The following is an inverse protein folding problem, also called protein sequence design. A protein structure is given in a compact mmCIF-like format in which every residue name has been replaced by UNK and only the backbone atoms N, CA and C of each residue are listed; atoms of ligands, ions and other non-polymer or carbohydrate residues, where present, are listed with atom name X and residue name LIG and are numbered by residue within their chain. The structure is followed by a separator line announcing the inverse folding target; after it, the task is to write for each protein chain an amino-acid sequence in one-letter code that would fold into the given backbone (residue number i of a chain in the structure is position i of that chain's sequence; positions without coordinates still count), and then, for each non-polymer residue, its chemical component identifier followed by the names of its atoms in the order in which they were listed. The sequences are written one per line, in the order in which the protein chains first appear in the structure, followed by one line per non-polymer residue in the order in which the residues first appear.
data_IF_499797417636
#
_entry.id   IF_499797417636
#
_cell.length_a   1.000
_cell.length_b   1.000
_cell.length_c   1.000
_cell.angle_alpha   90.00
_cell.angle_beta   90.00
_cell.angle_gamma   90.00
#
_symmetry.space_group_name_H-M   'P 1'
#
loop_
_entity.id
_entity.type
_entity.pdbx_description
1 polymer ?
#
# COMPACT_ATOMS: atom_id res chain seq x y z
N UNK A 1 -18.93 55.10 19.81
CA UNK A 1 -19.66 53.65 18.86
C UNK A 1 -19.71 53.79 17.94
N UNK A 2 -18.26 54.01 16.82
CA UNK A 2 -18.03 53.41 15.68
C UNK A 2 -18.64 52.41 15.15
N UNK A 3 -20.16 52.92 14.27
CA UNK A 3 -20.81 51.61 13.73
C UNK A 3 -19.85 51.50 12.66
N UNK A 4 -18.78 50.43 12.75
CA UNK A 4 -18.33 50.02 11.33
C UNK A 4 -19.30 49.02 10.30
N UNK A 5 -19.76 49.07 9.76
CA UNK A 5 -20.50 47.80 8.60
C UNK A 5 -19.31 47.79 7.61
N UNK A 6 -18.06 46.82 8.39
CA UNK A 6 -17.21 45.52 7.79
C UNK A 6 -17.94 45.09 6.77
N UNK A 7 -17.67 45.71 5.42
CA UNK A 7 -18.22 44.89 4.59
C UNK A 7 -17.37 43.48 4.52
N UNK A 8 -18.17 42.18 4.47
CA UNK A 8 -17.29 40.93 4.36
C UNK A 8 -16.84 40.76 3.16
N UNK A 9 -15.46 40.82 3.60
CA UNK A 9 -14.74 40.49 2.13
C UNK A 9 -14.00 38.99 1.70
N UNK A 10 -14.54 38.55 0.97
CA UNK A 10 -14.37 37.06 0.77
C UNK A 10 -12.78 36.85 -0.42
N UNK A 11 -12.56 37.63 -0.35
CA UNK A 11 -10.74 38.10 -1.35
C UNK A 11 -9.90 38.42 -0.10
N UNK A 12 -8.83 37.53 0.27
CA UNK A 12 -7.35 37.96 1.22
C UNK A 12 -6.51 37.59 0.49
N UNK A 13 -5.51 38.90 0.34
CA UNK A 13 -4.27 38.72 -0.44
C UNK A 13 -3.28 38.03 0.12
N UNK A 14 -3.06 37.64 1.81
CA UNK A 14 -2.66 36.87 2.59
C UNK A 14 -2.62 35.47 2.64
N UNK A 15 -3.99 35.24 1.65
CA UNK A 15 -4.49 33.78 1.86
C UNK A 15 -3.90 33.18 0.28
N UNK A 16 -2.49 33.47 0.21
CA UNK A 16 -1.71 33.18 -1.12
C UNK A 16 -1.42 31.49 -0.93
N UNK A 17 -0.65 31.17 -2.16
CA UNK A 17 -0.63 29.82 -2.94
C UNK A 17 0.09 28.97 -1.64
N UNK A 18 1.14 29.66 -1.29
CA UNK A 18 1.53 28.80 -0.27
C UNK A 18 0.85 28.47 0.96
N UNK A 19 0.14 29.20 1.39
CA UNK A 19 -0.54 29.19 2.65
C UNK A 19 -1.92 28.22 2.65
N UNK A 20 -2.47 28.46 1.40
CA UNK A 20 -3.25 27.49 0.67
C UNK A 20 -2.82 26.15 0.96
N UNK A 21 -1.57 25.77 0.16
CA UNK A 21 -1.25 24.43 -0.06
C UNK A 21 -0.82 23.71 1.47
N UNK A 22 -0.08 24.42 2.58
CA UNK A 22 0.07 23.74 4.01
C UNK A 22 -1.29 23.82 4.32
N UNK A 23 -2.17 24.40 4.07
CA UNK A 23 -3.84 23.68 4.59
C UNK A 23 -4.13 22.24 4.04
N UNK A 24 -4.27 22.24 2.80
CA UNK A 24 -4.49 21.05 1.78
C UNK A 24 -3.11 20.11 2.24
N UNK A 25 -2.27 20.65 2.25
CA UNK A 25 -1.61 18.72 2.75
C UNK A 25 -1.94 18.54 3.89
N UNK A 26 -2.40 19.31 5.04
CA UNK A 26 -3.23 18.45 6.04
C UNK A 26 -4.35 17.40 5.98
N UNK A 27 -4.96 18.44 4.85
CA UNK A 27 -6.31 17.95 4.57
C UNK A 27 -5.90 16.28 3.92
N UNK A 28 -5.10 16.30 2.48
CA UNK A 28 -4.80 15.63 1.61
C UNK A 28 -4.22 14.30 2.47
N UNK A 29 -3.34 14.37 3.36
CA UNK A 29 -2.88 13.16 4.33
C UNK A 29 -4.03 12.35 4.72
N UNK A 30 -5.01 13.09 5.32
CA UNK A 30 -6.21 12.31 5.67
C UNK A 30 -7.40 12.00 4.30
N UNK A 31 -7.50 12.64 3.92
CA UNK A 31 -8.41 12.55 2.26
C UNK A 31 -7.50 12.45 1.04
N UNK A 32 -7.14 11.35 0.74
CA UNK A 32 -6.03 11.41 -0.60
C UNK A 32 -6.74 11.61 -1.82
N UNK A 33 -7.70 11.67 -2.11
CA UNK A 33 -8.67 11.55 -3.10
C UNK A 33 -9.61 13.13 -3.12
N UNK A 34 -9.05 13.90 -2.64
CA UNK A 34 -9.76 15.10 -2.18
C UNK A 34 -10.17 15.70 -3.55
N UNK A 35 -11.18 15.90 -3.90
CA UNK A 35 -11.68 16.97 -5.30
C UNK A 35 -10.96 18.59 -5.30
N UNK A 36 -11.62 19.27 -6.08
CA UNK A 36 -10.96 20.36 -6.15
C UNK A 36 -12.13 21.01 -6.17
N UNK A 37 -13.42 20.74 -5.84
CA UNK A 37 -14.74 21.14 -5.30
C UNK A 37 -15.03 20.84 -3.90
N UNK A 38 -13.71 19.66 -3.03
CA UNK A 38 -13.59 19.76 -2.58
C UNK A 38 -13.29 20.58 -1.41
N UNK A 39 -11.94 20.53 -1.94
CA UNK A 39 -11.35 21.97 -1.88
C UNK A 39 -11.51 23.10 -1.35
N UNK A 40 -12.64 23.64 -2.61
CA UNK A 40 -12.84 24.87 -2.74
C UNK A 40 -13.80 25.30 -1.68
N UNK A 41 -14.72 24.23 -1.22
CA UNK A 41 -16.10 23.95 -0.24
C UNK A 41 -15.34 24.39 0.89
N UNK A 42 -14.39 23.19 1.61
CA UNK A 42 -13.97 23.52 2.55
C UNK A 42 -13.47 25.40 3.19
N UNK A 43 -12.53 25.77 1.59
CA UNK A 43 -11.80 27.20 1.89
C UNK A 43 -13.04 27.95 1.88
N UNK A 44 -14.07 28.08 1.37
CA UNK A 44 -15.53 28.76 1.36
C UNK A 44 -15.99 28.78 3.14
N UNK A 45 -16.37 27.71 3.46
CA UNK A 45 -17.16 27.08 4.65
C UNK A 45 -15.74 27.47 6.24
N UNK A 46 -14.44 26.95 5.68
CA UNK A 46 -13.88 27.01 7.11
C UNK A 46 -13.03 28.36 6.94
N UNK A 47 -13.01 28.79 6.10
CA UNK A 47 -12.18 30.34 5.61
C UNK A 47 -12.86 31.56 5.31
N UNK A 48 -13.62 31.36 4.79
CA UNK A 48 -15.01 32.58 4.20
C UNK A 48 -14.17 33.07 3.21
N UNK A 49 -13.30 32.10 2.41
CA UNK A 49 -12.67 32.27 1.17
C UNK A 49 -12.84 32.11 -0.16
N UNK A 50 -13.47 32.86 -0.87
CA UNK A 50 -13.91 32.60 -2.65
C UNK A 50 -12.32 32.37 -3.33
N UNK A 51 -11.68 31.23 -3.75
CA UNK A 51 -10.44 31.44 -4.17
C UNK A 51 -10.83 31.38 -5.50
N UNK A 52 -10.15 31.99 -6.80
CA UNK A 52 -10.03 31.65 -8.09
C UNK A 52 -9.45 29.96 -8.18
N UNK A 53 -10.50 29.27 -9.01
CA UNK A 53 -10.14 27.83 -9.47
C UNK A 53 -8.37 28.07 -10.35
N UNK A 54 -7.87 28.58 -10.84
CA UNK A 54 -6.44 28.43 -11.08
C UNK A 54 -5.76 28.27 -9.68
N UNK A 55 -6.03 29.22 -9.31
CA UNK A 55 -5.18 29.31 -8.10
C UNK A 55 -5.52 28.09 -6.84
N UNK A 56 -6.32 27.84 -6.46
CA UNK A 56 -6.69 26.57 -6.19
C UNK A 56 -6.30 25.72 -6.23
N UNK A 57 -6.30 25.27 -7.59
CA UNK A 57 -5.47 24.32 -9.05
C UNK A 57 -4.09 24.21 -8.39
N UNK A 58 -3.43 24.74 -8.64
CA UNK A 58 -2.04 25.62 -8.17
C UNK A 58 -1.85 25.03 -6.62
N UNK A 59 -2.30 25.30 -5.82
CA UNK A 59 -2.18 25.46 -4.35
C UNK A 59 -2.08 23.75 -4.30
N UNK A 60 -3.28 23.20 -5.14
CA UNK A 60 -3.63 21.87 -4.68
C UNK A 60 -2.08 20.70 -5.49
N UNK A 61 -2.18 21.28 -6.44
CA UNK A 61 -0.45 21.02 -6.99
C UNK A 61 0.52 20.38 -6.11
N UNK A 62 0.51 21.46 -5.28
CA UNK A 62 1.87 22.06 -4.82
C UNK A 62 1.58 21.18 -3.46
N UNK A 63 0.38 21.19 -2.69
CA UNK A 63 -0.03 20.17 -1.93
C UNK A 63 -0.09 18.68 -1.77
N UNK A 64 0.02 18.20 -3.40
CA UNK A 64 0.18 16.71 -3.55
C UNK A 64 1.06 16.43 -3.88
N UNK A 65 2.43 17.26 -4.55
CA UNK A 65 3.48 16.90 -4.49
C UNK A 65 4.35 17.38 -2.66
N UNK A 66 4.11 17.83 -2.32
CA UNK A 66 4.84 17.56 -0.61
C UNK A 66 4.16 16.13 -0.11
N UNK A 67 3.05 15.44 -0.16
CA UNK A 67 2.18 14.53 0.45
C UNK A 67 2.66 13.40 -0.16
N UNK A 68 2.72 13.56 -1.71
CA UNK A 68 2.82 12.00 -2.09
C UNK A 68 4.53 12.01 -2.60
N UNK A 69 5.13 12.86 -2.70
CA UNK A 69 6.47 13.31 -3.06
C UNK A 69 6.56 13.32 -4.58
N UNK A 70 7.84 13.03 -5.04
CA UNK A 70 8.17 12.38 -6.60
C UNK A 70 7.81 10.50 -6.30
N UNK A 71 7.18 10.30 -6.90
CA UNK A 71 6.93 8.92 -7.41
C UNK A 71 7.76 8.11 -8.04
N UNK A 72 8.49 9.05 -9.33
CA UNK A 72 9.17 8.34 -9.62
C UNK A 72 10.74 8.31 -9.10
N UNK A 73 11.21 9.08 -8.07
CA UNK A 73 12.10 9.36 -7.51
C UNK A 73 12.34 8.36 -6.36
N UNK A 74 10.58 7.87 -5.91
CA UNK A 74 10.50 6.92 -4.59
C UNK A 74 10.76 5.50 -5.31
N UNK A 75 10.10 5.32 -6.44
CA UNK A 75 10.50 3.74 -7.05
C UNK A 75 11.58 4.02 -7.76
N UNK A 76 13.08 5.07 -7.94
CA UNK A 76 14.02 4.83 -7.74
C UNK A 76 14.87 4.34 -6.91
N UNK A 77 14.35 4.39 -5.38
CA UNK A 77 14.80 4.06 -4.32
C UNK A 77 14.39 2.41 -3.90
N UNK A 78 13.64 1.77 -4.61
CA UNK A 78 13.44 0.30 -4.28
C UNK A 78 14.16 -0.89 -3.97
N UNK A 79 15.49 -0.54 -4.99
CA UNK A 79 16.44 -1.73 -5.00
C UNK A 79 17.68 -1.25 -3.79
N UNK A 80 17.58 0.45 -3.87
CA UNK A 80 18.10 0.67 -2.38
C UNK A 80 17.43 0.40 -1.21
N UNK A 81 16.58 0.49 -0.94
CA UNK A 81 15.67 0.33 0.01
C UNK A 81 15.87 -1.21 0.48
N UNK A 82 15.58 -2.62 -0.51
CA UNK A 82 15.69 -3.78 -0.67
C UNK A 82 17.09 -4.04 0.30
N UNK A 83 17.84 -3.51 -0.54
CA UNK A 83 19.56 -3.81 -0.49
C UNK A 83 19.74 -3.52 1.34
N UNK A 84 18.85 -2.07 1.97
CA UNK A 84 19.09 -1.99 3.09
C UNK A 84 18.47 -3.03 3.89
N UNK A 85 16.93 -3.36 3.49
CA UNK A 85 16.40 -4.46 4.42
C UNK A 85 17.65 -5.97 4.43
N UNK A 86 17.99 -6.29 3.46
CA UNK A 86 19.06 -7.19 3.75
C UNK A 86 20.22 -7.10 4.66
N UNK A 87 20.63 -6.04 4.28
CA UNK A 87 21.87 -5.54 5.37
C UNK A 87 21.81 -5.35 6.31
N UNK A 88 20.25 -4.88 7.12
CA UNK A 88 19.82 -4.49 8.33
C UNK A 88 19.65 -5.77 8.88
N UNK A 89 18.37 -6.54 8.15
CA UNK A 89 18.30 -7.94 8.57
C UNK A 89 18.61 -9.26 8.21
N UNK A 90 20.09 -9.72 8.12
CA UNK A 90 20.60 -11.20 6.97
C UNK A 90 20.18 -12.16 7.17
N UNK A 91 19.70 -13.15 6.11
CA UNK A 91 18.57 -14.08 6.30
C UNK A 91 17.73 -13.55 5.39
N UNK A 92 16.90 -12.47 5.24
CA UNK A 92 16.02 -11.81 5.07
C UNK A 92 15.94 -12.10 3.69
N UNK A 93 14.65 -12.32 2.92
CA UNK A 93 14.02 -12.34 1.42
C UNK A 93 13.65 -11.16 0.41
N UNK A 94 14.20 -10.61 -0.26
CA UNK A 94 13.96 -9.75 -0.78
C UNK A 94 13.97 -9.62 -2.28
N UNK A 95 13.06 -9.76 -3.10
CA UNK A 95 13.26 -9.77 -4.23
C UNK A 95 12.11 -9.08 -5.43
N UNK A 96 13.23 -8.35 -6.17
CA UNK A 96 12.08 -6.87 -6.88
C UNK A 96 12.27 -7.38 -8.52
N UNK A 97 11.06 -7.57 -9.06
CA UNK A 97 10.29 -7.65 -10.34
C UNK A 97 10.95 -6.58 -11.09
N UNK A 98 11.62 -6.33 -12.01
CA UNK A 98 11.00 -5.09 -13.07
C UNK A 98 10.38 -5.91 -14.54
N UNK A 99 10.04 -4.92 -15.44
CA UNK A 99 10.04 -5.14 -16.91
C UNK A 99 11.08 -4.25 -17.79
N UNK A 100 11.75 -5.37 -18.05
CA UNK A 100 12.89 -4.70 -19.46
C UNK A 100 12.12 -3.31 -20.33
N UNK A 101 12.96 -2.50 -20.39
CA UNK A 101 12.59 -1.43 -21.53
C UNK A 101 13.37 -2.29 -22.77
N UNK A 102 12.16 -1.36 -23.77
CA UNK A 102 12.51 -2.08 -25.37
C UNK A 102 14.47 -1.45 -25.53
N UNK A 103 14.89 -0.05 -25.14
CA UNK A 103 16.23 0.00 -25.18
C UNK A 103 16.89 0.02 -24.13
N UNK A 104 17.90 -0.94 -24.41
CA UNK A 104 18.97 -1.37 -22.77
C UNK A 104 19.39 0.02 -22.17
N UNK A 105 19.37 0.65 -22.68
CA UNK A 105 20.12 1.89 -22.00
C UNK A 105 18.74 2.79 -21.00
N UNK A 106 17.45 2.42 -20.99
CA UNK A 106 16.56 2.79 -20.17
C UNK A 106 16.73 2.24 -19.11
N UNK A 107 16.26 2.94 -17.99
CA UNK A 107 15.52 2.18 -16.62
C UNK A 107 14.74 1.36 -16.92
N UNK A 108 14.90 0.21 -16.17
CA UNK A 108 13.83 -1.01 -15.62
C UNK A 108 12.92 -0.56 -15.14
N UNK A 109 11.16 -0.72 -15.64
CA UNK A 109 10.45 -0.33 -14.60
C UNK A 109 9.57 -0.98 -13.75
N UNK A 110 9.46 -0.36 -12.57
CA UNK A 110 9.09 -1.49 -11.24
C UNK A 110 7.90 -2.09 -11.32
N UNK A 111 7.81 -3.64 -11.34
CA UNK A 111 6.47 -4.09 -11.35
C UNK A 111 6.18 -4.86 -9.95
N UNK A 112 6.86 -5.50 -9.37
CA UNK A 112 6.37 -6.10 -8.25
C UNK A 112 8.02 -6.48 -7.11
N UNK A 113 7.54 -6.31 -5.83
CA UNK A 113 8.63 -6.51 -4.95
C UNK A 113 7.97 -7.40 -3.56
N UNK A 114 9.12 -8.59 -3.42
CA UNK A 114 8.35 -9.46 -2.48
C UNK A 114 9.68 -9.06 -1.22
N UNK A 115 8.82 -9.48 0.06
CA UNK A 115 9.53 -9.36 1.39
C UNK A 115 8.90 -10.42 2.17
N UNK A 116 10.46 -10.84 3.07
CA UNK A 116 9.94 -12.01 4.07
C UNK A 116 11.47 -11.67 4.91
N UNK A 117 10.89 -11.41 6.11
CA UNK A 117 12.16 -11.13 7.12
C UNK A 117 12.59 -12.15 7.97
N UNK A 118 13.90 -12.35 7.88
CA UNK A 118 14.50 -13.56 8.54
C UNK A 118 13.64 -13.84 10.44
N UNK A 119 13.43 -13.48 10.82
CA UNK A 119 12.92 -12.62 12.01
C UNK A 119 11.69 -13.60 11.92
N UNK A 120 10.58 -12.83 11.59
CA UNK A 120 9.14 -13.17 10.68
C UNK A 120 9.25 -14.72 10.18
N UNK A 121 9.51 -15.65 9.52
CA UNK A 121 10.15 -16.61 8.86
C UNK A 121 10.24 -17.44 9.97
N UNK A 122 11.62 -17.49 10.76
CA UNK A 122 11.92 -18.17 11.59
C UNK A 122 11.21 -18.31 12.80
N UNK A 123 10.18 -17.43 13.46
CA UNK A 123 9.44 -17.05 14.91
C UNK A 123 8.08 -18.11 14.03
N UNK A 124 7.87 -18.11 13.04
CA UNK A 124 6.63 -18.62 12.57
C UNK A 124 7.10 -20.31 12.08
N UNK A 125 8.62 -20.95 11.85
CA UNK A 125 8.57 -22.21 11.96
C UNK A 125 8.95 -22.77 12.99
N UNK A 126 9.33 -22.03 14.27
CA UNK A 126 9.92 -22.36 15.62
C UNK A 126 9.16 -22.47 16.67
N UNK A 127 7.45 -21.90 16.53
CA UNK A 127 6.54 -22.66 17.09
C UNK A 127 5.24 -21.72 17.07
N UNK A 128 4.41 -20.84 16.26
CA UNK A 128 3.66 -20.54 15.48
C UNK A 128 3.01 -21.54 15.68
N UNK A 129 1.40 -21.27 15.49
CA UNK A 129 0.52 -22.03 14.87
C UNK A 129 0.57 -22.21 13.12
N UNK A 130 0.88 -23.67 12.58
CA UNK A 130 0.91 -23.64 11.64
C UNK A 130 -0.26 -23.15 10.77
N UNK A 131 -0.54 -22.25 10.95
CA UNK A 131 -1.54 -21.25 10.48
C UNK A 131 -1.09 -20.30 9.49
N UNK A 132 -1.45 -20.12 8.24
CA UNK A 132 -1.81 -19.15 7.38
C UNK A 132 -2.38 -18.23 6.88
N UNK A 133 -2.63 -17.03 7.05
CA UNK A 133 -3.97 -16.43 6.35
C UNK A 133 -3.41 -16.15 5.27
N UNK A 134 -4.23 -15.37 4.11
CA UNK A 134 -3.90 -14.97 2.93
C UNK A 134 -4.86 -14.08 2.66
N UNK A 135 -4.10 -12.17 2.53
CA UNK A 135 -4.84 -11.22 2.42
C UNK A 135 -4.32 -10.59 0.99
N UNK A 136 -5.33 -9.83 0.71
CA UNK A 136 -4.76 -8.77 -0.42
C UNK A 136 -5.79 -7.11 -0.12
N UNK A 137 -5.30 -6.34 -0.51
CA UNK A 137 -5.16 -5.08 -0.05
C UNK A 137 -4.91 -4.10 -1.35
N UNK A 138 -5.69 -3.19 -1.87
CA UNK A 138 -5.40 -2.03 -2.65
C UNK A 138 -4.67 -1.03 -1.82
N UNK A 139 -3.55 -0.42 -3.07
CA UNK A 139 -2.61 0.74 -2.59
C UNK A 139 -3.27 1.59 -2.82
N UNK A 140 -3.05 3.01 -1.79
CA UNK A 140 -3.67 4.28 -2.11
C UNK A 140 -2.21 5.26 -2.64
N UNK A 141 -1.55 4.87 -3.72
CA UNK A 141 -0.74 5.40 -4.63
C UNK A 141 -1.11 6.09 -5.67
N UNK A 142 -0.54 6.95 -6.25
CA UNK A 142 -0.72 7.33 -7.42
C UNK A 142 -1.24 6.52 -8.79
N UNK A 143 -0.40 5.56 -8.38
CA UNK A 143 -0.24 4.23 -9.65
C UNK A 143 -0.82 3.44 -9.26
N UNK A 144 -1.64 3.11 -8.38
CA UNK A 144 -2.20 2.36 -8.12
C UNK A 144 -1.68 0.73 -7.48
N UNK A 145 -1.56 0.03 -7.41
CA UNK A 145 -1.27 -1.57 -7.24
C UNK A 145 -1.76 -1.96 -5.59
N UNK A 146 -1.61 -3.21 -5.30
CA UNK A 146 -1.95 -4.19 -4.96
C UNK A 146 -0.66 -4.84 -3.66
N UNK A 147 -0.97 -4.46 -2.53
CA UNK A 147 -0.17 -4.98 -1.18
C UNK A 147 -1.09 -6.81 -1.30
N UNK A 148 -0.51 -7.83 -1.45
CA UNK A 148 -0.88 -9.17 -0.75
C UNK A 148 0.42 -9.60 0.56
N UNK A 149 -0.15 -9.99 1.53
CA UNK A 149 0.15 -10.74 2.50
C UNK A 149 -0.49 -11.85 3.20
N UNK A 150 0.84 -12.68 3.94
CA UNK A 150 0.52 -13.99 4.60
C UNK A 150 0.84 -13.53 5.76
N UNK A 151 -0.30 -13.96 6.34
CA UNK A 151 -0.26 -13.28 7.85
C UNK A 151 -0.20 -15.01 8.84
N UNK A 152 0.28 -14.91 9.89
CA UNK A 152 0.84 -15.97 10.89
C UNK A 152 -0.29 -15.56 12.11
N UNK A 153 -0.38 -16.66 13.12
CA UNK A 153 -0.74 -16.07 14.34
C UNK A 153 0.21 -17.05 15.63
N UNK A 154 0.39 -16.40 16.29
CA UNK A 154 1.25 -17.01 17.07
C UNK A 154 0.60 -17.99 18.27
N UNK A 155 1.19 -18.36 19.48
CA UNK A 155 0.77 -19.21 20.30
C UNK A 155 -0.47 -18.51 21.19
N UNK A 156 0.27 -17.06 21.57
CA UNK A 156 -0.86 -16.28 21.92
C UNK A 156 -1.90 -15.32 21.20
N UNK A 157 -2.08 -15.79 19.92
CA UNK A 157 -3.69 -15.42 19.07
C UNK A 157 -2.91 -14.37 18.41
N UNK A 158 -1.79 -13.20 18.61
CA UNK A 158 -1.44 -12.52 17.82
C UNK A 158 -1.13 -12.67 16.45
N UNK A 159 -1.79 -11.80 15.52
CA UNK A 159 -1.60 -12.00 14.03
C UNK A 159 -0.59 -10.93 14.06
N UNK A 160 0.17 -11.52 12.63
CA UNK A 160 1.48 -11.19 12.17
C UNK A 160 1.97 -11.17 10.88
N UNK A 161 3.03 -10.23 10.32
CA UNK A 161 2.91 -10.33 8.82
C UNK A 161 4.26 -11.33 8.23
N UNK A 162 4.34 -12.37 7.82
CA UNK A 162 4.80 -13.50 7.75
C UNK A 162 6.02 -12.87 6.79
N UNK A 163 5.41 -12.46 5.33
CA UNK A 163 5.79 -12.22 4.67
C UNK A 163 4.57 -11.40 3.18
N UNK A 164 5.17 -10.05 2.58
CA UNK A 164 4.30 -9.85 1.82
C UNK A 164 4.93 -9.09 0.38
N UNK A 165 4.20 -9.23 -0.51
CA UNK A 165 4.34 -8.70 -2.41
C UNK A 165 3.61 -7.15 -2.28
N UNK A 166 4.26 -6.45 -2.79
CA UNK A 166 3.96 -5.33 -3.93
C UNK A 166 3.46 -5.56 -4.92
N UNK A 167 2.33 -5.49 -5.92
CA UNK A 167 1.98 -6.15 -7.30
C UNK A 167 1.35 -5.01 -8.05
N UNK A 168 0.82 -5.03 -9.31
CA UNK A 168 0.51 -4.08 -10.18
C UNK A 168 -0.66 -4.45 -10.33
N UNK A 169 -1.44 -5.81 -9.89
CA UNK A 169 -3.05 -6.15 -9.69
C UNK A 169 -2.92 -7.71 -9.54
N UNK A 170 -3.79 -7.82 -9.00
CA UNK A 170 -3.90 -9.26 -7.92
C UNK A 170 -4.81 -10.48 -9.21
N UNK A 171 -4.15 -10.59 -9.76
CA UNK A 171 -3.94 -11.77 -10.33
C UNK A 171 -3.85 -13.10 -10.46
N UNK A 172 -3.59 -14.33 -10.69
CA UNK A 172 -3.44 -15.84 -10.99
C UNK A 172 -1.25 -16.04 -10.82
N UNK A 173 -1.02 -15.28 -11.98
CA UNK A 173 0.38 -15.11 -11.87
C UNK A 173 1.45 -14.31 -10.73
N UNK A 174 0.44 -13.32 -10.65
CA UNK A 174 1.72 -12.67 -9.01
C UNK A 174 1.02 -13.42 -7.59
N UNK A 175 0.02 -13.93 -7.24
CA UNK A 175 -0.19 -14.95 -6.81
C UNK A 175 0.66 -16.02 -6.69
N UNK A 176 0.87 -16.96 -7.88
CA UNK A 176 2.13 -17.80 -8.24
C UNK A 176 3.18 -17.58 -7.85
N UNK A 177 3.61 -16.66 -8.13
CA UNK A 177 4.98 -15.96 -7.87
C UNK A 177 5.31 -15.69 -6.63
N UNK A 178 4.18 -15.05 -5.49
CA UNK A 178 4.54 -14.59 -4.41
C UNK A 178 4.72 -15.82 -3.49
N UNK A 179 3.73 -16.77 -4.01
CA UNK A 179 3.83 -18.20 -3.00
C UNK A 179 4.75 -19.41 -3.71
N UNK A 180 5.31 -19.22 -4.58
CA UNK A 180 6.52 -19.97 -5.12
C UNK A 180 7.56 -19.64 -3.98
N UNK A 181 7.79 -18.08 -4.12
CA UNK A 181 8.89 -17.47 -3.33
C UNK A 181 8.57 -17.82 -1.58
N UNK A 182 7.28 -17.38 -1.35
CA UNK A 182 6.91 -18.11 0.25
C UNK A 182 7.06 -19.80 0.51
N UNK A 183 7.06 -20.38 -0.58
CA UNK A 183 7.68 -22.22 -0.44
C UNK A 183 9.16 -22.52 -0.12
N UNK A 184 9.52 -21.15 -1.06
CA UNK A 184 10.91 -21.59 -0.99
C UNK A 184 11.79 -20.98 1.07
N UNK A 185 10.95 -20.23 1.39
CA UNK A 185 11.16 -19.57 2.38
C UNK A 185 10.58 -19.99 3.80
N UNK A 186 9.65 -21.00 3.94
CA UNK A 186 8.95 -21.70 4.67
C UNK A 186 8.91 -22.67 4.93
N UNK A 187 9.69 -23.30 3.29
CA UNK A 187 9.60 -25.21 3.13
C UNK A 187 8.31 -25.82 2.37
N UNK A 188 8.09 -26.75 2.73
CA UNK A 188 7.01 -27.88 2.33
C UNK A 188 5.66 -27.51 2.94
N UNK A 189 5.14 -27.41 2.95
CA UNK A 189 3.60 -27.11 3.33
C UNK A 189 2.98 -28.41 4.09
N UNK A 190 3.32 -29.75 3.49
CA UNK A 190 2.80 -30.80 3.90
C UNK A 190 3.78 -31.21 4.95
N UNK A 191 5.09 -30.98 4.86
CA UNK A 191 5.89 -31.50 5.79
C UNK A 191 5.98 -30.72 7.23
N UNK A 192 5.39 -29.43 7.17
CA UNK A 192 4.90 -28.11 7.81
C UNK A 192 3.85 -28.30 8.62
N UNK A 193 3.04 -29.03 7.96
CA UNK A 193 1.46 -29.23 8.21
C UNK A 193 0.95 -27.99 8.40
N UNK A 194 1.05 -27.04 7.18
CA UNK A 194 0.67 -25.73 7.06
C UNK A 194 -1.15 -25.80 6.83
N UNK A 195 -1.93 -25.16 7.62
CA UNK A 195 -3.08 -24.62 7.12
C UNK A 195 -3.28 -23.28 6.86
N UNK A 196 -4.13 -23.12 5.33
CA UNK A 196 -4.48 -21.87 4.18
C UNK A 196 -5.55 -21.84 4.61
N UNK A 197 -5.76 -20.22 4.93
CA UNK A 197 -7.01 -20.00 4.32
C UNK A 197 -7.03 -18.57 4.12
N UNK A 198 -7.81 -17.98 3.13
CA UNK A 198 -7.51 -17.30 1.95
C UNK A 198 -9.20 -16.33 2.01
N UNK A 199 -9.39 -15.38 2.06
CA UNK A 199 -10.66 -14.79 2.33
C UNK A 199 -11.27 -14.50 0.64
N UNK A 200 -10.72 -14.83 -0.59
CA UNK A 200 -10.53 -14.00 -1.93
C UNK A 200 -10.65 -15.67 -3.07
N UNK A 201 -12.05 -15.81 -3.46
CA UNK A 201 -12.74 -16.68 -4.43
C UNK A 201 -11.44 -16.50 -5.34
N UNK A 202 -10.63 -15.73 -6.06
CA UNK A 202 -10.07 -15.92 -6.91
C UNK A 202 -8.35 -16.94 -6.63
N UNK A 203 -8.24 -16.73 -5.16
CA UNK A 203 -7.16 -17.22 -4.68
C UNK A 203 -7.32 -18.94 -4.58
N UNK A 204 -8.50 -19.57 -4.02
CA UNK A 204 -8.92 -20.98 -3.89
C UNK A 204 -8.96 -21.26 -5.17
N UNK A 205 -9.01 -20.90 -6.36
CA UNK A 205 -9.07 -21.78 -8.02
C UNK A 205 -7.52 -21.91 -8.11
N UNK A 206 -6.24 -21.59 -8.00
CA UNK A 206 -4.97 -21.35 -8.00
C UNK A 206 -4.91 -22.95 -7.58
N UNK A 207 -5.14 -23.12 -5.84
CA UNK A 207 -4.27 -23.93 -4.94
C UNK A 207 -5.18 -25.52 -5.63
N UNK A 208 -6.38 -25.26 -5.95
CA UNK A 208 -7.25 -26.60 -7.01
C UNK A 208 -6.37 -26.92 -7.61
N UNK A 209 -6.00 -26.14 -8.48
CA UNK A 209 -5.35 -26.56 -9.81
C UNK A 209 -3.39 -26.93 -9.55
N UNK A 210 -2.68 -26.56 -8.62
CA UNK A 210 -1.35 -26.44 -8.41
C UNK A 210 -1.20 -27.38 -7.30
N UNK A 211 -1.97 -27.26 -5.94
CA UNK A 211 -1.52 -28.17 -4.79
C UNK A 211 -2.31 -28.68 -4.27
N UNK A 212 -2.80 -29.69 -4.70
CA UNK A 212 -3.85 -30.92 -3.37
C UNK A 212 -3.69 -30.03 -2.07
N UNK A 213 -4.42 -29.46 -1.25
CA UNK A 213 -3.78 -29.14 -0.06
C UNK A 213 -5.54 -28.89 0.45
N UNK A 214 -5.47 -29.56 2.08
CA UNK A 214 -6.72 -29.21 2.48
C UNK A 214 -7.94 -28.37 2.97
N UNK A 215 -8.81 -27.60 2.01
CA UNK A 215 -9.52 -26.54 2.53
C UNK A 215 -10.26 -27.04 3.67
N UNK A 216 -10.47 -25.89 4.54
CA UNK A 216 -11.39 -26.44 5.33
C UNK A 216 -12.04 -24.55 4.90
N UNK A 217 -13.39 -25.20 4.03
CA UNK A 217 -14.50 -24.42 3.79
C UNK A 217 -15.14 -23.66 5.05
N UNK A 218 -15.13 -22.37 5.42
CA UNK A 218 -16.05 -22.13 5.85
C UNK A 218 -16.85 -20.69 5.00
N UNK A 219 -18.13 -20.87 5.21
CA UNK A 219 -18.40 -20.15 4.45
C UNK A 219 -19.12 -18.75 5.21
N UNK A 220 -18.55 -18.08 4.48
CA UNK A 220 -19.29 -16.51 4.58
C UNK A 220 -21.04 -16.71 4.80
N UNK A 221 -21.26 -17.10 5.90
CA UNK A 221 -22.91 -16.35 6.61
C UNK A 221 -22.78 -16.85 8.03
N UNK A 222 -23.36 -16.37 8.89
CA UNK A 222 -23.17 -16.40 9.90
C UNK A 222 -21.73 -15.90 11.16
N UNK A 223 -21.92 -14.52 11.43
CA UNK A 223 -21.87 -14.05 12.57
C UNK A 223 -21.87 -12.13 12.41
N UNK A 224 -22.73 -11.97 13.36
CA UNK A 224 -23.40 -10.65 12.82
C UNK A 224 -22.05 -9.33 13.57
#
# INVERSE_FOLDING_TARGET
MDDHTCARETKNRLANRKWLACKLVKKLRKYPNLRHSDAAQYFKTKCDLELNKSSLTRALGDARYVVYGDAAAQYGMVRDYGLTLLKSNPGSTVTVGVIPQPNPDDDPIFEKMYVCLEGCKKRFLAGCRAFIGLDGAFLKTRHGGQILSVIGQDANNHIYVIAYVIVPVKNTENWRWFLELLHQDLGDYKKNKLCLISYMQKVCNIYRLSLKMMFIHWAADYIC
#
